data_IF_870561352227
#
_entry.id   IF_870561352227
#
_cell.length_a   1.000
_cell.length_b   1.000
_cell.length_c   1.000
_cell.angle_alpha   90.00
_cell.angle_beta   90.00
_cell.angle_gamma   90.00
#
_symmetry.space_group_name_H-M   'P 1'
#
loop_
_entity.id
_entity.type
_entity.pdbx_description
1 polymer ?
#
# COMPACT_ATOMS: atom_id res chain seq x y z
N UNK A 1 -19.00 3.12 1.66
CA UNK A 1 -18.26 4.14 2.09
C UNK A 1 -16.39 3.24 2.14
N UNK A 2 -15.76 3.12 1.47
CA UNK A 2 -14.37 2.62 1.47
C UNK A 2 -13.48 3.35 2.14
N UNK A 3 -12.25 3.10 2.89
CA UNK A 3 -10.99 3.72 3.34
C UNK A 3 -9.80 2.87 2.92
N UNK A 4 -8.94 3.69 2.89
CA UNK A 4 -7.60 3.01 2.93
C UNK A 4 -6.77 3.29 4.13
N UNK A 5 -6.54 2.08 5.27
CA UNK A 5 -4.80 2.80 5.78
C UNK A 5 -3.46 2.15 5.46
N UNK A 6 -2.39 3.49 5.36
CA UNK A 6 -0.92 2.59 5.52
C UNK A 6 -0.51 3.28 6.62
N UNK A 7 0.42 2.09 7.01
CA UNK A 7 1.43 2.20 8.17
C UNK A 7 2.85 2.03 7.73
N UNK A 8 3.53 3.09 8.03
CA UNK A 8 5.35 2.47 7.23
C UNK A 8 5.76 2.73 8.75
N UNK A 9 6.45 1.41 9.56
CA UNK A 9 7.45 1.20 10.69
C UNK A 9 8.71 1.12 10.17
N UNK A 10 9.78 0.76 11.10
CA UNK A 10 10.92 0.56 11.01
C UNK A 10 11.03 -0.89 11.37
N UNK A 11 12.26 -1.64 11.79
CA UNK A 11 12.79 -2.83 11.60
C UNK A 11 12.24 -3.23 13.00
N UNK A 12 12.25 -2.52 13.91
CA UNK A 12 12.04 -2.68 15.47
C UNK A 12 10.51 -2.29 15.37
N UNK A 13 9.77 -2.17 14.72
CA UNK A 13 8.27 -1.89 14.50
C UNK A 13 7.32 -0.57 14.84
N UNK A 14 8.27 0.51 15.28
CA UNK A 14 8.36 1.64 15.55
C UNK A 14 7.56 2.12 14.26
N UNK A 15 6.20 2.99 14.80
CA UNK A 15 5.96 4.02 13.25
C UNK A 15 6.88 4.72 12.90
N UNK A 16 7.46 4.47 11.59
CA UNK A 16 8.11 5.73 11.09
C UNK A 16 6.60 6.92 10.86
N UNK A 17 5.96 6.80 10.15
CA UNK A 17 4.87 7.62 9.03
C UNK A 17 3.27 6.77 9.08
N UNK A 18 2.09 7.50 8.55
CA UNK A 18 1.13 6.68 8.40
C UNK A 18 0.06 7.70 7.75
N UNK A 19 -1.08 7.28 7.20
CA UNK A 19 -1.72 8.10 6.88
C UNK A 19 -3.09 7.36 6.22
N UNK A 20 -4.52 7.69 6.27
CA UNK A 20 -5.71 7.33 5.86
C UNK A 20 -6.04 8.37 5.32
N UNK A 21 -6.64 8.07 4.11
CA UNK A 21 -7.79 8.18 2.51
C UNK A 21 -9.06 8.12 2.82
N UNK A 22 -9.80 8.57 2.71
CA UNK A 22 -11.34 8.30 2.68
C UNK A 22 -11.42 8.51 1.07
N UNK A 23 -11.81 6.91 0.40
CA UNK A 23 -12.19 6.55 -0.97
C UNK A 23 -14.33 7.40 -1.07
N UNK A 24 -14.27 8.50 -1.55
CA UNK A 24 -15.32 8.58 -2.67
C UNK A 24 -15.95 7.97 -3.67
N UNK A 25 -15.94 6.39 -3.34
CA UNK A 25 -16.57 5.06 -4.51
C UNK A 25 -16.46 3.90 -3.47
N UNK A 26 -17.37 3.00 -3.94
CA UNK A 26 -17.76 1.74 -3.77
C UNK A 26 -16.79 1.28 -4.06
N UNK A 27 -15.58 0.93 -4.28
CA UNK A 27 -14.30 0.12 -5.13
C UNK A 27 -14.43 -1.55 -4.48
N UNK A 28 -14.41 -2.17 -5.52
CA UNK A 28 -13.84 -3.81 -5.08
C UNK A 28 -13.06 -3.41 -3.99
N UNK A 29 -12.11 -4.84 -3.18
CA UNK A 29 -11.17 -4.94 -2.45
C UNK A 29 -10.25 -4.86 -2.63
N UNK A 30 -9.75 -5.60 -4.13
CA UNK A 30 -8.59 -5.86 -4.60
C UNK A 30 -8.52 -4.17 -4.72
N UNK A 31 -9.19 -3.66 -5.62
CA UNK A 31 -8.79 -2.22 -5.75
C UNK A 31 -8.04 -1.41 -5.40
N UNK A 32 -9.06 -1.36 -4.01
CA UNK A 32 -8.69 -0.53 -3.03
C UNK A 32 -7.44 -0.94 -2.10
N UNK A 33 -6.95 -2.04 -2.07
CA UNK A 33 -5.82 -2.62 -1.64
C UNK A 33 -4.59 -2.68 -2.26
N UNK A 34 -4.59 -2.47 -3.98
CA UNK A 34 -3.81 -1.93 -5.21
C UNK A 34 -3.28 -0.55 -4.96
N UNK A 35 -4.75 0.43 -4.49
CA UNK A 35 -4.78 1.86 -4.09
C UNK A 35 -3.92 1.77 -2.66
N UNK A 36 -3.92 1.23 -1.84
CA UNK A 36 -3.29 1.44 -0.34
C UNK A 36 -1.98 1.18 -0.76
N UNK A 37 -1.36 0.36 -1.41
CA UNK A 37 -0.12 -0.11 -1.60
C UNK A 37 1.07 0.81 -2.49
N UNK A 38 0.00 1.59 -3.33
CA UNK A 38 0.47 2.67 -4.13
C UNK A 38 0.62 4.22 -3.47
N UNK A 39 -0.43 4.07 -2.58
CA UNK A 39 -0.03 5.31 -1.60
C UNK A 39 0.66 4.95 -0.40
N UNK A 40 0.86 4.30 -0.55
CA UNK A 40 2.19 3.54 0.54
C UNK A 40 3.49 4.16 0.08
N UNK A 41 3.62 3.37 -1.24
CA UNK A 41 5.20 3.42 -1.93
C UNK A 41 5.48 5.14 -2.05
N UNK A 42 4.08 5.63 -2.38
CA UNK A 42 4.66 7.47 -2.46
C UNK A 42 4.88 7.89 -1.00
N UNK A 43 4.16 7.70 0.06
CA UNK A 43 4.34 8.42 0.99
C UNK A 43 5.61 7.78 1.56
N UNK A 44 5.81 6.98 0.95
CA UNK A 44 7.13 6.67 1.37
C UNK A 44 8.68 7.04 0.89
N UNK A 45 8.29 7.29 -0.29
CA UNK A 45 9.24 7.98 -0.84
C UNK A 45 9.30 9.08 -0.66
N UNK A 46 8.61 9.95 -0.41
CA UNK A 46 7.82 11.36 -0.06
C UNK A 46 8.96 11.66 1.40
N UNK A 47 9.62 10.58 2.18
CA UNK A 47 9.96 10.73 3.61
C UNK A 47 11.37 10.26 3.15
N UNK A 48 11.85 9.89 2.62
CA UNK A 48 12.95 8.93 2.07
C UNK A 48 13.26 7.89 2.94
N UNK A 49 11.71 6.99 3.05
CA UNK A 49 11.74 5.73 3.33
C UNK A 49 12.32 4.30 2.89
N UNK A 50 12.66 4.62 1.66
CA UNK A 50 12.81 3.86 0.65
C UNK A 50 14.35 3.67 0.36
N UNK A 51 14.88 2.11 -0.10
CA UNK A 51 14.00 1.08 -0.04
C UNK A 51 12.68 0.44 0.95
N UNK A 52 12.19 -0.12 1.03
CA UNK A 52 11.04 -0.70 1.76
C UNK A 52 10.53 -1.62 1.56
N UNK A 53 9.82 -3.19 2.70
CA UNK A 53 9.43 -4.21 2.48
C UNK A 53 8.09 -3.75 2.59
N UNK A 54 6.98 -4.45 1.20
CA UNK A 54 5.63 -4.32 1.48
C UNK A 54 4.89 -5.53 2.17
N UNK A 55 4.16 -5.17 3.05
CA UNK A 55 3.17 -6.36 3.82
C UNK A 55 1.60 -5.96 3.43
N UNK A 56 1.32 -6.89 2.76
CA UNK A 56 -0.41 -7.26 2.58
C UNK A 56 -1.34 -8.40 2.73
N UNK A 57 -2.39 -7.92 3.39
CA UNK A 57 -2.81 -9.56 3.64
C UNK A 57 -3.58 -10.43 1.93
N UNK A 58 -3.86 -9.56 1.10
CA UNK A 58 -4.45 -10.04 -0.05
C UNK A 58 -3.51 -10.39 -0.75
N UNK A 59 -3.40 -11.77 -0.62
CA UNK A 59 -2.44 -12.83 -1.97
C UNK A 59 -2.39 -12.48 -3.16
N UNK A 60 -3.53 -12.35 -3.90
CA UNK A 60 -3.83 -11.91 -5.07
C UNK A 60 -3.37 -10.90 -5.96
N UNK A 61 -3.17 -9.40 -4.54
CA UNK A 61 -2.46 -8.06 -4.72
C UNK A 61 -1.01 -8.09 -5.21
N UNK A 62 -1.02 -9.19 -3.54
CA UNK A 62 1.00 -9.35 -3.76
C UNK A 62 1.32 -9.86 -5.18
N UNK A 63 0.52 -10.90 -5.71
CA UNK A 63 0.92 -11.32 -6.79
C UNK A 63 0.52 -10.95 -7.88
N UNK A 64 -0.21 -10.07 -7.83
CA UNK A 64 -0.07 -9.48 -9.67
C UNK A 64 0.76 -8.29 -9.75
N UNK A 65 1.30 -7.80 -8.82
CA UNK A 65 2.28 -7.05 -8.31
C UNK A 65 4.18 -7.48 -8.53
N UNK A 66 4.08 -8.67 -7.98
CA UNK A 66 5.80 -9.60 -7.99
C UNK A 66 5.67 -10.33 -9.16
N UNK A 67 5.01 -10.61 -9.84
CA UNK A 67 5.17 -11.45 -11.23
C UNK A 67 5.33 -10.44 -12.49
N UNK A 68 5.04 -9.44 -12.15
CA UNK A 68 5.27 -8.40 -13.75
C UNK A 68 4.33 -8.51 -14.99
N UNK A 69 3.56 -9.34 -14.74
CA UNK A 69 2.67 -9.86 -16.18
C UNK A 69 1.90 -9.06 -16.53
N UNK A 70 1.89 -7.57 -16.10
CA UNK A 70 0.59 -7.13 -15.42
C UNK A 70 0.77 -5.65 -16.60
N UNK A 71 1.92 -5.64 -17.35
CA UNK A 71 2.71 -4.31 -17.74
C UNK A 71 2.97 -4.72 -19.38
N UNK A 72 2.40 -5.47 -19.70
CA UNK A 72 2.15 -5.35 -21.26
C UNK A 72 1.34 -5.62 -22.05
#
# INVERSE_FOLDING_TARGET
MSGLGVIIQDWKGLVMESACYGLNANLQPHIAEAMAIHKGILLAGSVGLLPAVLESDTLNVVNTISTGDGLC
#
